data_IF_059396390143
#
_entry.id   IF_059396390143
#
_cell.length_a   1.000
_cell.length_b   1.000
_cell.length_c   1.000
_cell.angle_alpha   90.00
_cell.angle_beta   90.00
_cell.angle_gamma   90.00
#
_symmetry.space_group_name_H-M   'P 1'
#
loop_
_entity.id
_entity.type
_entity.pdbx_description
1 polymer ?
#
# COMPACT_ATOMS: atom_id res chain seq x y z
N UNK A 1 -8.91 32.36 15.69
CA UNK A 1 -7.51 32.16 15.07
C UNK A 1 -6.75 31.58 15.95
N UNK A 2 -6.66 29.97 14.73
CA UNK A 2 -5.81 29.08 15.17
C UNK A 2 -4.30 29.34 15.01
N UNK A 3 -3.54 28.92 15.50
CA UNK A 3 -1.96 29.82 15.42
C UNK A 3 -1.57 28.36 14.32
N UNK A 4 -0.68 29.20 12.95
CA UNK A 4 -0.06 28.34 12.25
C UNK A 4 1.30 27.15 12.37
N UNK A 5 0.83 26.09 12.21
CA UNK A 5 1.62 24.99 12.15
C UNK A 5 3.28 25.61 11.98
N UNK A 6 3.98 25.08 12.61
CA UNK A 6 5.37 25.60 12.82
C UNK A 6 6.09 24.03 12.50
N UNK A 7 7.05 24.15 11.10
CA UNK A 7 7.65 22.90 11.39
C UNK A 7 9.01 22.97 11.16
N UNK A 8 9.42 21.83 12.30
CA UNK A 8 10.30 21.77 12.88
C UNK A 8 11.49 20.74 11.79
N UNK A 9 12.67 21.18 11.92
CA UNK A 9 13.93 20.18 11.54
C UNK A 9 13.95 18.75 11.49
N UNK A 10 13.92 18.18 10.20
CA UNK A 10 14.21 16.90 10.36
C UNK A 10 12.75 15.93 10.29
N UNK A 11 11.82 16.39 9.82
CA UNK A 11 10.44 16.13 9.79
C UNK A 11 10.47 14.99 8.60
N UNK A 12 9.46 14.14 8.65
CA UNK A 12 9.66 13.16 7.60
C UNK A 12 8.48 13.04 7.12
N UNK A 13 7.90 13.90 6.68
CA UNK A 13 6.60 13.94 6.07
C UNK A 13 6.56 15.25 5.46
N UNK A 14 6.72 14.77 3.91
CA UNK A 14 6.66 15.84 2.51
C UNK A 14 5.53 16.18 2.52
N UNK A 15 5.12 17.41 1.49
CA UNK A 15 3.46 17.77 1.31
C UNK A 15 3.57 17.23 -0.40
N UNK A 16 1.75 17.10 -0.42
CA UNK A 16 1.49 16.64 -1.33
C UNK A 16 1.56 18.29 -2.67
N UNK A 17 1.80 18.49 -3.79
CA UNK A 17 1.85 16.55 -4.72
C UNK A 17 2.94 16.01 -5.26
N UNK A 18 3.02 14.86 -5.12
CA UNK A 18 4.53 13.85 -5.56
C UNK A 18 4.70 13.35 -6.72
N UNK A 19 5.96 14.03 -7.30
CA UNK A 19 6.14 13.47 -8.89
C UNK A 19 6.99 11.79 -8.32
N UNK A 20 6.67 10.63 -8.82
CA UNK A 20 7.56 9.64 -9.19
C UNK A 20 8.56 9.44 -10.22
N UNK A 21 9.20 9.22 -10.31
CA UNK A 21 10.47 8.69 -11.51
C UNK A 21 11.18 7.83 -11.77
N UNK A 22 11.35 6.95 -12.38
CA UNK A 22 12.01 5.81 -13.32
C UNK A 22 11.09 4.79 -12.30
N UNK A 23 9.93 4.54 -12.02
CA UNK A 23 9.30 3.47 -11.75
C UNK A 23 9.16 1.87 -12.76
N UNK A 24 9.41 0.89 -11.75
CA UNK A 24 9.09 0.23 -12.61
C UNK A 24 7.84 -1.21 -11.69
N UNK A 25 6.87 -1.22 -12.05
CA UNK A 25 5.17 -1.86 -11.50
C UNK A 25 5.00 -3.14 -11.79
N UNK A 26 5.47 -4.28 -10.75
CA UNK A 26 5.09 -6.27 -11.55
C UNK A 26 4.06 -5.91 -10.65
N UNK A 27 3.03 -6.80 -11.36
CA UNK A 27 1.56 -6.82 -10.82
C UNK A 27 1.13 -8.60 -10.67
N UNK A 28 0.89 -9.26 -9.75
CA UNK A 28 -0.05 -10.36 -10.08
C UNK A 28 -1.50 -10.12 -9.59
N UNK A 29 -2.42 -11.21 -10.08
CA UNK A 29 -3.93 -11.35 -10.00
C UNK A 29 -3.82 -12.13 -9.37
N UNK A 30 -4.09 -12.36 -7.77
CA UNK A 30 -4.61 -13.65 -7.22
C UNK A 30 -5.46 -13.81 -6.87
N UNK A 31 -5.96 -15.32 -6.93
CA UNK A 31 -6.92 -15.52 -6.23
C UNK A 31 -7.51 -15.49 -5.21
N UNK A 32 -9.00 -14.89 -4.33
CA UNK A 32 -9.05 -14.65 -3.12
C UNK A 32 -10.85 -15.06 -2.94
N UNK A 33 -11.05 -14.86 -1.30
CA UNK A 33 -12.08 -14.85 -1.38
C UNK A 33 -13.37 -13.38 -1.14
N UNK A 34 -14.30 -13.68 -2.00
CA UNK A 34 -15.17 -12.47 -1.98
C UNK A 34 -15.60 -11.53 -0.79
N UNK A 35 -16.05 -13.01 0.32
CA UNK A 35 -16.70 -12.57 1.52
C UNK A 35 -15.38 -12.12 2.32
N UNK A 36 -13.93 -12.48 1.93
CA UNK A 36 -13.40 -12.36 3.44
C UNK A 36 -13.01 -10.04 2.58
N UNK A 37 -12.86 -10.19 1.08
CA UNK A 37 -12.69 -8.72 0.68
C UNK A 37 -14.24 -7.89 1.19
N UNK A 38 -15.27 -8.38 0.66
CA UNK A 38 -16.22 -7.95 1.59
C UNK A 38 -15.81 -7.22 3.07
N UNK A 39 -15.49 -7.97 3.85
CA UNK A 39 -15.36 -8.00 5.35
C UNK A 39 -14.12 -7.14 5.51
N UNK A 40 -13.61 -6.94 4.51
CA UNK A 40 -12.60 -5.96 4.68
C UNK A 40 -13.08 -4.37 4.31
N UNK A 41 -13.75 -4.48 2.99
CA UNK A 41 -14.20 -3.28 2.87
C UNK A 41 -15.48 -2.88 3.89
N UNK A 42 -16.07 -3.53 4.54
CA UNK A 42 -17.13 -3.46 5.53
C UNK A 42 -16.40 -2.75 7.12
N UNK A 43 -15.13 -3.53 7.46
CA UNK A 43 -14.50 -3.21 8.50
C UNK A 43 -14.06 -1.41 8.15
N UNK A 44 -13.50 -1.10 7.24
CA UNK A 44 -12.20 -0.45 7.13
C UNK A 44 -13.41 0.98 6.72
N UNK A 45 -14.19 0.78 5.52
CA UNK A 45 -15.00 2.02 4.58
C UNK A 45 -16.45 1.67 5.42
N UNK A 46 -17.41 0.91 5.01
CA UNK A 46 -18.82 1.05 4.89
C UNK A 46 -19.59 1.38 6.19
N UNK A 47 -19.12 0.03 7.54
CA UNK A 47 -19.48 0.35 8.44
C UNK A 47 -19.11 1.87 9.39
N UNK A 48 -17.44 2.29 9.16
CA UNK A 48 -17.31 3.21 9.51
C UNK A 48 -18.16 4.38 9.23
N UNK A 49 -18.85 4.47 8.26
CA UNK A 49 -19.18 5.39 7.47
C UNK A 49 -21.18 5.81 7.80
N UNK A 50 -21.14 4.73 8.72
CA UNK A 50 -22.79 4.96 9.25
C UNK A 50 -23.46 5.25 8.12
N UNK A 51 -23.00 4.33 6.47
CA UNK A 51 -24.11 3.69 5.88
C UNK A 51 -24.10 5.10 4.71
N UNK A 52 -23.19 5.73 4.66
CA UNK A 52 -22.94 7.48 4.08
C UNK A 52 -21.85 6.63 2.49
N UNK A 53 -21.50 5.19 2.67
CA UNK A 53 -21.08 4.04 0.96
C UNK A 53 -21.59 3.34 1.52
N UNK A 54 -21.30 2.51 0.15
CA UNK A 54 -21.56 1.11 -0.18
C UNK A 54 -20.63 0.70 -1.22
N UNK A 55 -19.27 0.03 -0.33
CA UNK A 55 -18.23 -0.77 -1.66
C UNK A 55 -18.75 -1.48 -1.26
N UNK A 56 -18.72 -2.57 -2.52
CA UNK A 56 -18.27 -4.21 -2.97
C UNK A 56 -17.03 -4.65 -3.95
N UNK A 57 -16.83 -5.64 -3.38
CA UNK A 57 -15.49 -6.21 -4.67
C UNK A 57 -16.30 -6.30 -5.71
N UNK A 58 -15.92 -6.10 -6.84
CA UNK A 58 -16.04 -6.48 -8.03
C UNK A 58 -15.54 -7.53 -8.90
N UNK A 59 -14.55 -8.20 -7.76
CA UNK A 59 -13.72 -9.70 -8.53
C UNK A 59 -13.74 -10.66 -7.08
N UNK A 60 -13.41 -11.65 -7.64
CA UNK A 60 -13.04 -12.63 -6.17
C UNK A 60 -11.48 -12.84 -6.41
N UNK A 61 -10.55 -11.59 -6.94
CA UNK A 61 -9.40 -11.76 -6.83
C UNK A 61 -8.89 -10.28 -6.82
N UNK A 62 -7.38 -10.15 -5.99
CA UNK A 62 -6.91 -9.47 -5.63
C UNK A 62 -5.66 -9.07 -6.50
N UNK A 63 -5.13 -7.93 -6.66
CA UNK A 63 -3.93 -7.71 -7.55
C UNK A 63 -2.65 -7.18 -6.38
N UNK A 64 -1.72 -8.03 -6.51
CA UNK A 64 -0.97 -7.68 -5.69
C UNK A 64 0.33 -7.09 -6.16
N UNK A 65 1.05 -6.02 -6.05
CA UNK A 65 1.90 -4.92 -6.97
C UNK A 65 2.84 -4.77 -6.07
N UNK A 66 4.38 -5.17 -6.79
CA UNK A 66 5.36 -4.53 -6.31
C UNK A 66 6.01 -3.21 -7.12
N UNK A 67 5.62 -1.91 -7.08
CA UNK A 67 6.51 -0.84 -7.53
C UNK A 67 8.10 -0.65 -6.80
N UNK A 68 9.15 -0.36 -7.94
CA UNK A 68 10.35 0.09 -7.55
C UNK A 68 10.26 1.13 -7.80
N UNK A 69 10.09 2.23 -7.17
CA UNK A 69 10.41 3.52 -7.50
C UNK A 69 11.90 4.23 -7.01
N UNK A 70 12.44 4.88 -8.51
CA UNK A 70 13.38 5.12 -8.28
C UNK A 70 13.47 6.65 -7.34
N UNK A 71 12.96 7.64 -7.82
CA UNK A 71 13.02 8.68 -7.08
C UNK A 71 11.62 9.33 -6.72
N UNK A 72 11.27 9.73 -5.59
CA UNK A 72 9.97 10.43 -5.43
C UNK A 72 10.39 11.79 -4.33
N UNK A 73 9.82 13.04 -5.36
CA UNK A 73 10.12 14.51 -4.66
C UNK A 73 8.71 15.01 -4.59
N UNK A 74 8.82 16.04 -3.23
CA UNK A 74 7.27 16.99 -3.62
C UNK A 74 7.62 17.68 -4.60
N UNK A 75 6.31 18.51 -5.26
CA UNK A 75 6.35 19.70 -5.84
C UNK A 75 5.64 20.84 -5.40
N UNK A 76 5.47 20.60 -4.03
CA UNK A 76 5.51 21.87 -3.47
C UNK A 76 6.89 22.56 -3.29
N UNK A 77 6.80 24.10 -3.26
CA UNK A 77 7.48 25.34 -3.36
C UNK A 77 8.44 25.37 -2.26
N UNK A 78 8.06 24.81 -0.94
CA UNK A 78 8.24 24.83 0.14
C UNK A 78 9.15 23.92 0.52
N UNK A 79 9.01 22.79 -0.25
CA UNK A 79 9.61 21.36 0.27
C UNK A 79 11.01 21.36 -1.24
N UNK A 80 11.11 22.38 -1.86
CA UNK A 80 11.95 21.84 -2.68
C UNK A 80 13.47 21.81 -2.87
N UNK A 81 14.12 22.06 -1.19
CA UNK A 81 15.32 21.72 -1.06
C UNK A 81 15.61 20.37 0.00
N UNK A 82 14.48 19.93 -0.09
CA UNK A 82 14.32 18.50 0.55
C UNK A 82 14.87 17.24 -0.03
N UNK A 83 14.94 17.36 -1.35
CA UNK A 83 16.04 16.25 -2.28
C UNK A 83 14.47 15.11 -2.71
N UNK A 84 14.99 14.38 -2.52
CA UNK A 84 14.28 12.62 -3.26
C UNK A 84 14.67 11.62 -2.68
N UNK A 85 13.33 10.77 -2.24
CA UNK A 85 13.62 9.24 -1.76
C UNK A 85 13.31 7.51 -2.52
N UNK A 86 14.17 7.21 -2.88
CA UNK A 86 13.79 6.01 -3.71
C UNK A 86 12.47 4.78 -2.46
N UNK A 87 11.76 4.28 -3.24
CA UNK A 87 10.79 3.62 -2.29
C UNK A 87 10.54 2.38 -3.26
N UNK A 88 10.43 1.23 -2.70
CA UNK A 88 9.48 0.22 -2.91
C UNK A 88 8.53 0.19 -2.25
N UNK A 89 7.09 -0.30 -3.22
CA UNK A 89 5.81 -0.47 -2.31
C UNK A 89 5.56 -1.80 -2.69
N UNK A 90 5.03 -2.36 -2.23
CA UNK A 90 4.43 -3.75 -2.42
C UNK A 90 2.88 -3.26 -1.40
N UNK A 91 1.77 -3.56 -2.41
CA UNK A 91 0.52 -3.55 -2.25
C UNK A 91 -0.41 -4.37 -2.59
N UNK A 92 -1.55 -4.80 -1.62
CA UNK A 92 -2.32 -5.51 -1.95
C UNK A 92 -3.62 -4.62 -2.49
N UNK A 93 -4.26 -4.88 -3.08
CA UNK A 93 -5.43 -4.17 -4.25
C UNK A 93 -6.47 -4.86 -4.06
N UNK A 94 -7.50 -4.57 -3.48
CA UNK A 94 -9.02 -4.79 -3.85
C UNK A 94 -10.09 -3.58 -4.77
N UNK A 95 -10.32 -4.22 -6.02
CA UNK A 95 -10.99 -3.36 -7.46
C UNK A 95 -12.26 -4.04 -6.59
N UNK A 96 -13.05 -2.53 -6.26
CA UNK A 96 -14.30 -2.12 -5.87
C UNK A 96 -15.27 -1.63 -6.69
N UNK A 97 -16.42 -1.61 -6.21
CA UNK A 97 -17.46 -0.83 -6.87
C UNK A 97 -18.13 0.21 -5.81
N UNK A 98 -18.19 1.53 -6.27
CA UNK A 98 -19.30 2.78 -5.40
C UNK A 98 -20.68 2.39 -5.37
N UNK A 99 -21.62 2.05 -5.00
CA UNK A 99 -23.39 2.14 -5.30
C UNK A 99 -23.51 2.71 -4.40
N UNK A 100 -24.20 3.16 -5.63
CA UNK A 100 -25.33 4.64 -4.55
C UNK A 100 -26.98 4.30 -5.30
N UNK A 101 -27.40 4.05 -4.63
CA UNK A 101 -29.44 3.34 -4.75
C UNK A 101 -29.37 1.82 -5.02
N UNK A 102 -28.41 1.41 -4.76
CA UNK A 102 -28.33 0.02 -6.09
C UNK A 102 -27.43 -0.15 -6.96
N UNK A 103 -27.33 0.38 -7.70
CA UNK A 103 -26.20 0.56 -8.77
C UNK A 103 -24.88 1.16 -8.66
N UNK A 104 -24.53 1.13 -9.26
CA UNK A 104 -23.05 1.24 -9.75
C UNK A 104 -22.64 2.48 -10.40
N UNK A 105 -21.87 3.12 -9.50
CA UNK A 105 -21.90 4.51 -9.49
C UNK A 105 -20.57 4.79 -10.30
N UNK A 106 -19.25 4.38 -9.49
CA UNK A 106 -18.00 3.92 -10.32
C UNK A 106 -17.35 3.20 -9.79
N UNK A 107 -15.88 2.63 -10.01
CA UNK A 107 -15.09 1.73 -9.69
C UNK A 107 -13.76 2.39 -9.20
N UNK A 108 -13.71 1.79 -7.50
CA UNK A 108 -12.69 2.11 -7.25
C UNK A 108 -11.59 1.01 -6.86
N UNK A 109 -10.15 1.69 -6.38
CA UNK A 109 -9.21 0.64 -5.98
C UNK A 109 -9.14 0.70 -4.61
N UNK A 110 -9.09 0.26 -3.84
CA UNK A 110 -8.85 -0.05 -2.38
C UNK A 110 -7.30 -0.55 -1.93
N UNK A 111 -6.96 -0.42 -0.80
CA UNK A 111 -5.05 -0.86 -0.61
C UNK A 111 -5.76 -0.95 0.96
N UNK A 112 -5.88 -2.25 1.71
CA UNK A 112 -6.21 -2.43 2.67
C UNK A 112 -4.15 -2.96 3.16
N UNK A 113 -3.51 -3.27 2.56
CA UNK A 113 -2.24 -3.40 3.08
C UNK A 113 -1.16 -3.09 1.97
N UNK A 114 -0.47 -2.09 2.67
CA UNK A 114 0.82 -1.76 1.92
C UNK A 114 1.91 -1.92 3.03
N UNK A 115 3.54 -2.15 2.30
CA UNK A 115 4.38 -2.04 3.10
C UNK A 115 5.82 -1.25 1.72
N UNK A 116 6.44 -0.86 2.94
CA UNK A 116 7.25 0.12 2.16
C UNK A 116 8.91 -0.04 2.79
N UNK A 117 9.77 0.17 2.39
CA UNK A 117 11.42 0.03 2.68
C UNK A 117 11.79 1.03 2.80
N UNK A 118 11.03 2.66 3.38
CA UNK A 118 11.74 3.67 4.31
C UNK A 118 10.86 4.31 4.92
N UNK A 119 11.00 5.05 5.73
CA UNK A 119 10.71 5.32 7.46
C UNK A 119 9.51 6.52 6.71
N UNK A 120 10.21 7.34 5.91
CA UNK A 120 9.85 8.79 5.28
C UNK A 120 8.16 8.29 4.34
N UNK A 121 8.50 7.25 3.64
CA UNK A 121 7.32 6.78 2.29
C UNK A 121 6.36 6.62 4.14
N UNK A 122 6.24 5.58 4.89
CA UNK A 122 5.47 5.24 6.09
C UNK A 122 4.82 6.79 6.71
N UNK A 123 5.76 7.40 7.02
CA UNK A 123 5.30 8.80 7.65
C UNK A 123 4.41 9.68 6.64
N UNK A 124 5.17 10.02 5.66
CA UNK A 124 4.12 10.52 4.87
C UNK A 124 2.93 9.91 4.24
N UNK A 125 2.35 8.88 3.96
CA UNK A 125 1.67 7.90 3.29
C UNK A 125 0.62 8.04 4.29
N UNK A 126 1.03 7.70 5.39
CA UNK A 126 -0.25 7.47 6.51
C UNK A 126 -0.75 9.03 6.77
N UNK A 127 0.15 9.85 6.89
CA UNK A 127 0.01 11.56 7.47
C UNK A 127 -0.85 12.41 6.37
N UNK A 128 -0.09 12.42 5.18
CA UNK A 128 -1.06 12.93 3.88
C UNK A 128 -1.97 12.46 2.77
N UNK A 129 -1.94 10.71 2.71
CA UNK A 129 -2.73 10.21 1.87
C UNK A 129 -3.27 9.30 2.52
N UNK A 130 -3.75 9.16 3.96
CA UNK A 130 -4.34 8.20 4.67
C UNK A 130 -4.09 6.52 4.09
N UNK A 131 -3.08 6.63 3.79
CA UNK A 131 -2.32 5.21 3.10
C UNK A 131 -1.88 4.21 4.83
N UNK A 132 -2.37 2.87 4.28
CA UNK A 132 -2.29 2.19 6.02
C UNK A 132 -0.75 1.61 5.98
N UNK A 133 0.14 2.91 5.38
CA UNK A 133 1.80 1.96 5.03
C UNK A 133 2.17 1.70 6.30
N UNK A 134 2.86 0.72 6.39
CA UNK A 134 4.05 -0.20 7.43
C UNK A 134 5.54 -0.55 6.75
N UNK A 135 6.36 -0.57 7.85
CA UNK A 135 7.74 -0.94 7.03
C UNK A 135 7.85 -2.54 6.78
N UNK A 136 8.59 -2.62 5.61
CA UNK A 136 8.64 -4.36 5.42
C UNK A 136 10.37 -3.78 4.36
N UNK A 137 10.50 -5.49 4.97
CA UNK A 137 11.93 -5.57 3.79
C UNK A 137 11.31 -6.84 2.35
N UNK A 138 11.56 -6.41 1.49
CA UNK A 138 11.43 -7.38 0.18
C UNK A 138 12.59 -7.39 -0.82
N UNK A 139 12.29 -8.23 -1.28
CA UNK A 139 12.92 -9.15 -3.07
C UNK A 139 12.06 -8.30 -4.06
N UNK A 140 12.77 -7.00 -4.59
CA UNK A 140 11.79 -7.34 -5.50
C UNK A 140 12.54 -7.69 -7.48
N UNK A 141 11.47 -7.45 -8.34
CA UNK A 141 12.25 -8.38 -9.50
C UNK A 141 12.94 -7.40 -10.30
N UNK A 142 14.28 -8.04 -10.65
CA UNK A 142 15.20 -7.17 -11.10
C UNK A 142 15.05 -6.53 -12.45
N UNK A 143 14.28 -7.92 -13.13
CA UNK A 143 13.53 -6.73 -14.23
C UNK A 143 12.14 -7.64 -14.96
N UNK A 144 11.54 -7.87 -15.62
CA UNK A 144 10.36 -8.39 -15.65
C UNK A 144 10.25 -9.61 -16.09
N UNK A 145 11.53 -10.10 -16.28
CA UNK A 145 11.38 -12.16 -16.15
C UNK A 145 12.31 -12.42 -15.16
N UNK A 146 12.49 -11.63 -13.81
CA UNK A 146 12.81 -12.29 -12.93
C UNK A 146 12.39 -13.55 -12.31
N UNK A 147 12.78 -14.89 -12.63
CA UNK A 147 12.46 -16.07 -11.86
C UNK A 147 11.79 -15.88 -10.24
N UNK A 148 11.77 -14.84 -9.61
CA UNK A 148 12.28 -15.00 -7.68
C UNK A 148 13.10 -15.84 -7.45
N UNK A 149 12.76 -16.25 -6.32
CA UNK A 149 11.15 -15.53 -5.44
C UNK A 149 11.61 -14.71 -4.74
N UNK A 150 10.45 -13.76 -4.77
CA UNK A 150 10.31 -12.70 -4.52
C UNK A 150 9.49 -13.02 -2.94
N UNK A 151 9.74 -11.61 -2.20
CA UNK A 151 9.38 -11.83 -0.54
C UNK A 151 9.22 -10.58 -0.34
N UNK A 152 8.79 -10.81 0.97
CA UNK A 152 8.36 -9.46 1.87
C UNK A 152 8.32 -10.05 3.48
N UNK A 153 9.01 -9.22 4.36
CA UNK A 153 9.15 -9.81 5.37
C UNK A 153 8.47 -8.31 6.26
N UNK A 154 7.78 -8.45 7.56
CA UNK A 154 7.70 -7.18 7.80
C UNK A 154 7.39 -7.51 9.45
N UNK A 155 7.15 -6.21 10.47
CA UNK A 155 7.08 -6.35 11.82
C UNK A 155 6.01 -7.59 11.83
N UNK A 156 5.42 -7.94 12.80
CA UNK A 156 4.71 -9.11 12.97
C UNK A 156 4.59 -9.38 14.05
N UNK A 157 3.64 -9.61 14.77
CA UNK A 157 2.69 -10.06 16.41
C UNK A 157 2.07 -11.10 15.83
N UNK A 158 2.64 -12.25 16.18
CA UNK A 158 1.86 -13.36 16.12
C UNK A 158 2.26 -14.63 17.32
N UNK A 159 1.49 -15.30 18.07
CA UNK A 159 -0.01 -14.66 17.75
C UNK A 159 -0.01 -13.36 18.73
N UNK A 160 -1.70 -12.65 18.64
CA UNK A 160 -2.12 -11.56 19.49
C UNK A 160 -2.39 -11.81 20.85
N UNK A 161 -0.74 -11.54 21.98
CA UNK A 161 -0.72 -11.67 23.06
C UNK A 161 -0.34 -10.64 23.88
N UNK A 162 -0.06 -10.09 25.15
CA UNK A 162 0.05 -9.07 25.77
C UNK A 162 2.13 -9.32 26.22
N UNK A 163 2.04 -10.63 26.12
CA UNK A 163 3.65 -11.01 25.92
C UNK A 163 4.42 -11.15 24.47
N UNK A 164 3.24 -11.09 23.47
CA UNK A 164 3.95 -11.35 22.28
C UNK A 164 5.15 -9.83 21.82
N UNK A 165 6.48 -10.71 22.27
CA UNK A 165 7.52 -9.49 20.84
C UNK A 165 7.15 -8.92 19.55
N UNK A 166 7.68 -7.74 19.09
CA UNK A 166 7.51 -7.55 17.58
C UNK A 166 8.58 -8.10 17.24
N UNK A 167 8.65 -8.72 16.22
CA UNK A 167 9.62 -9.78 15.61
C UNK A 167 9.36 -9.05 13.76
N UNK A 168 10.68 -9.09 13.16
CA UNK A 168 11.16 -9.19 11.60
C UNK A 168 10.19 -10.89 11.61
N UNK A 169 9.17 -10.56 10.79
CA UNK A 169 8.69 -12.29 9.77
C UNK A 169 8.23 -12.28 8.47
N UNK A 170 8.47 -13.04 7.97
CA UNK A 170 7.73 -13.45 6.55
C UNK A 170 6.32 -13.09 6.94
N UNK A 171 5.69 -12.03 5.87
CA UNK A 171 4.50 -12.39 5.20
C UNK A 171 4.32 -12.86 3.98
N UNK A 172 4.81 -12.92 3.31
CA UNK A 172 4.50 -13.98 1.47
C UNK A 172 5.98 -13.92 0.79
N UNK A 173 5.74 -15.33 0.72
CA UNK A 173 6.74 -15.43 -0.88
C UNK A 173 6.19 -15.75 -2.17
N UNK A 174 6.49 -15.05 -2.82
CA UNK A 174 5.95 -15.00 -4.52
C UNK A 174 7.07 -16.41 -5.10
N UNK A 175 6.83 -16.89 -5.98
CA UNK A 175 7.44 -18.21 -6.44
C UNK A 175 6.91 -18.70 -8.04
N UNK A 176 7.65 -18.79 -9.11
CA UNK A 176 7.06 -19.08 -10.32
C UNK A 176 6.81 -20.75 -10.42
N UNK A 177 5.65 -20.96 -10.54
CA UNK A 177 5.39 -22.49 -10.56
C UNK A 177 6.37 -23.07 -11.43
N UNK A 178 6.82 -24.42 -10.82
CA UNK A 178 7.26 -25.12 -11.90
C UNK A 178 6.66 -25.63 -13.47
N UNK A 179 7.79 -25.22 -14.81
CA UNK A 179 6.96 -25.07 -15.64
C UNK A 179 5.71 -24.11 -16.67
N UNK A 180 6.37 -23.16 -15.48
CA UNK A 180 5.56 -22.12 -16.13
C UNK A 180 6.32 -21.08 -17.24
N UNK A 181 5.88 -20.91 -18.21
CA UNK A 181 6.25 -19.91 -19.40
C UNK A 181 7.17 -18.39 -18.87
N UNK A 182 8.02 -18.23 -19.32
CA UNK A 182 8.68 -17.15 -19.06
C UNK A 182 8.14 -15.79 -18.83
#
# INVERSE_FOLDING_TARGET
>A
MKPAYVERDGESVYRPPYEQKDTALTGWLLPSNRAALQEILDRDLNRPSGGAVDYRPLTSTVLLSIAAIGQIHSLDARDANYGWIPEVDVCVWILAGAFKDGELDHVVWYVPYIWVDNPFAVSTGRETLGYPKAIGWMQTPRDPQDPGPLWLDAYVLSPYAPTTELKRDRILTLTRAPGAPA
#
